data_IF_854458862723
#
_entry.id   IF_854458862723
#
_cell.length_a   1.000
_cell.length_b   1.000
_cell.length_c   1.000
_cell.angle_alpha   90.00
_cell.angle_beta   90.00
_cell.angle_gamma   90.00
#
_symmetry.space_group_name_H-M   'P 1'
#
loop_
_entity.id
_entity.type
_entity.pdbx_description
1 polymer ?
#
# COMPACT_ATOMS: atom_id res chain seq x y z
N UNK A 1 -15.10 3.79 5.30
CA UNK A 1 -13.64 3.75 5.23
C UNK A 1 -13.37 4.23 3.70
N UNK A 2 -12.03 4.27 3.39
CA UNK A 2 -12.03 3.64 1.83
C UNK A 2 -10.42 3.24 2.11
N UNK A 3 -10.26 1.98 1.49
CA UNK A 3 -8.98 0.76 1.78
C UNK A 3 -8.16 0.36 0.58
N UNK A 4 -7.00 1.32 0.11
CA UNK A 4 -6.15 0.93 -1.19
C UNK A 4 -5.23 0.42 -0.82
N UNK A 5 -4.99 -0.80 -1.07
CA UNK A 5 -4.00 -1.83 -1.13
C UNK A 5 -2.69 -2.10 -2.71
N UNK A 6 -1.53 -1.74 -2.43
CA UNK A 6 -0.77 -1.85 -3.60
C UNK A 6 -1.16 -0.68 -4.30
N UNK A 7 -0.77 0.32 -3.58
CA UNK A 7 -1.14 2.01 -4.36
C UNK A 7 -0.59 2.62 -4.70
N UNK A 8 0.79 2.04 -5.17
CA UNK A 8 1.38 2.22 -6.57
C UNK A 8 2.07 3.97 -6.40
N UNK A 9 1.53 4.53 -7.54
CA UNK A 9 1.85 5.99 -7.76
C UNK A 9 0.40 7.01 -6.96
N UNK A 10 -0.66 5.90 -6.70
CA UNK A 10 -1.84 6.33 -5.41
C UNK A 10 -2.92 6.73 -6.70
N UNK A 11 -2.87 5.99 -8.22
CA UNK A 11 -3.92 6.52 -9.06
C UNK A 11 -5.29 6.41 -8.42
N UNK A 12 -5.40 5.36 -7.78
CA UNK A 12 -6.78 5.15 -7.26
C UNK A 12 -7.12 6.36 -5.40
N UNK A 13 -6.13 5.92 -5.08
CA UNK A 13 -6.29 6.76 -3.57
C UNK A 13 -6.46 7.95 -3.70
N UNK A 14 -5.40 9.17 -4.70
CA UNK A 14 -5.53 10.52 -4.94
C UNK A 14 -6.58 10.98 -6.12
N UNK A 15 -7.56 9.90 -6.28
CA UNK A 15 -8.36 10.21 -7.51
C UNK A 15 -9.15 11.53 -7.49
N UNK A 16 -9.82 11.01 -6.19
CA UNK A 16 -11.23 12.24 -5.93
C UNK A 16 -11.33 12.38 -4.46
N UNK A 17 -12.03 13.43 -4.15
CA UNK A 17 -12.27 14.08 -3.04
C UNK A 17 -13.68 13.72 -2.15
N UNK A 18 -13.06 12.82 -1.12
CA UNK A 18 -13.70 11.76 -0.25
C UNK A 18 -14.25 12.59 0.58
N UNK A 19 -15.67 12.50 1.06
CA UNK A 19 -16.62 12.73 1.98
C UNK A 19 -15.81 12.79 3.75
N UNK A 20 -15.80 14.28 4.12
CA UNK A 20 -14.92 14.66 4.90
C UNK A 20 -14.57 13.84 6.12
N UNK A 21 -15.82 12.73 6.16
CA UNK A 21 -16.33 12.05 7.27
C UNK A 21 -15.27 10.52 7.31
N UNK A 22 -14.56 10.43 5.68
CA UNK A 22 -14.49 9.12 5.47
C UNK A 22 -12.85 9.08 5.75
N UNK A 23 -12.26 7.77 6.88
CA UNK A 23 -11.12 7.65 6.76
C UNK A 23 -10.43 7.00 5.55
N UNK A 24 -9.24 7.25 5.25
CA UNK A 24 -8.34 6.72 3.51
C UNK A 24 -7.15 6.22 4.54
N UNK A 25 -6.78 4.80 4.23
CA UNK A 25 -5.70 4.69 4.25
C UNK A 25 -5.04 3.68 3.23
N UNK A 26 -4.01 3.40 2.84
CA UNK A 26 -3.08 3.13 1.55
C UNK A 26 -2.45 1.99 2.65
N UNK A 27 -1.75 1.12 1.76
CA UNK A 27 -0.90 -0.02 1.67
C UNK A 27 0.16 0.23 0.73
N UNK A 28 1.40 0.56 0.99
CA UNK A 28 2.59 0.60 -0.44
C UNK A 28 3.88 -0.56 0.58
N UNK A 29 4.21 -1.78 -0.68
CA UNK A 29 5.33 -2.33 -0.14
C UNK A 29 6.39 -1.70 -0.61
N UNK A 30 6.25 -1.21 -1.88
CA UNK A 30 7.87 -0.13 -1.84
C UNK A 30 7.58 0.89 -1.14
N UNK A 31 9.07 0.79 -0.44
CA UNK A 31 9.02 1.92 0.16
C UNK A 31 9.75 3.60 -0.37
N UNK A 32 10.37 3.00 -1.49
CA UNK A 32 10.62 4.47 -2.81
C UNK A 32 9.25 5.04 -3.17
N UNK A 33 8.23 4.60 -2.85
CA UNK A 33 7.23 5.57 -3.80
C UNK A 33 5.94 5.70 -2.48
N UNK A 34 6.71 5.93 -1.52
CA UNK A 34 5.98 6.27 -0.09
C UNK A 34 6.61 7.66 0.17
N UNK A 35 7.45 8.60 -0.15
CA UNK A 35 7.83 9.75 -0.60
C UNK A 35 6.73 10.34 -1.11
N UNK A 36 6.95 9.74 -2.70
CA UNK A 36 6.11 10.33 -3.22
C UNK A 36 4.57 10.35 -3.38
N UNK A 37 3.80 9.28 -2.52
CA UNK A 37 2.73 9.48 -2.45
C UNK A 37 2.80 10.32 -1.14
N UNK A 38 3.48 10.32 -0.25
CA UNK A 38 3.35 11.35 1.06
C UNK A 38 3.03 13.16 0.21
N UNK A 39 4.19 13.47 -0.79
CA UNK A 39 3.67 14.73 -1.65
C UNK A 39 2.78 15.06 -2.05
N UNK A 40 2.42 14.07 -2.77
CA UNK A 40 1.14 13.96 -2.94
C UNK A 40 0.04 14.17 -2.04
N UNK A 41 -0.54 13.53 -1.21
CA UNK A 41 -1.13 13.47 0.30
C UNK A 41 -0.83 15.16 0.54
N UNK A 42 0.31 15.53 0.63
CA UNK A 42 0.34 17.05 1.41
C UNK A 42 -0.36 18.06 0.47
N UNK A 43 -0.50 17.92 -0.83
CA UNK A 43 -1.01 18.70 -2.01
C UNK A 43 -2.48 18.25 -2.13
N UNK A 44 -3.58 17.16 -1.17
CA UNK A 44 -4.53 16.78 -1.88
C UNK A 44 -5.62 17.43 -0.71
N UNK A 45 -6.67 17.83 -0.98
CA UNK A 45 -7.93 18.52 -0.25
C UNK A 45 -8.61 17.77 0.93
N UNK A 46 -8.27 15.94 0.74
CA UNK A 46 -8.57 15.27 1.91
C UNK A 46 -7.12 15.29 2.62
N UNK A 47 -6.28 15.14 2.78
CA UNK A 47 -4.79 15.14 3.32
C UNK A 47 -5.24 14.26 4.65
N UNK A 48 -5.51 15.48 5.29
CA UNK A 48 -5.84 15.21 7.02
C UNK A 48 -6.85 13.69 6.94
N UNK A 49 -7.08 13.09 6.27
CA UNK A 49 -7.83 12.03 6.65
C UNK A 49 -7.25 10.54 6.06
N UNK A 50 -6.00 11.16 4.96
CA UNK A 50 -5.48 10.19 4.10
C UNK A 50 -4.09 9.69 4.87
N UNK A 51 -3.42 8.50 5.03
CA UNK A 51 -2.33 7.77 5.72
C UNK A 51 -1.74 6.56 4.51
N UNK A 52 -0.79 6.77 4.38
CA UNK A 52 0.05 5.26 3.95
C UNK A 52 0.70 4.88 4.71
N UNK A 53 0.52 3.23 4.42
CA UNK A 53 1.92 2.41 5.27
C UNK A 53 2.32 2.00 4.66
N UNK A 54 3.98 2.39 4.72
CA UNK A 54 4.68 0.91 4.14
C UNK A 54 4.52 -0.33 5.24
N UNK A 55 4.38 -1.35 4.18
CA UNK A 55 4.32 -2.70 4.40
C UNK A 55 3.94 -3.60 3.53
N UNK A 56 3.68 -5.11 3.45
CA UNK A 56 2.73 -5.93 2.49
C UNK A 56 1.85 -6.27 3.16
N UNK A 57 0.90 -6.56 2.69
CA UNK A 57 -0.49 -7.21 3.52
C UNK A 57 -0.12 -8.73 2.80
N UNK A 58 -0.76 -9.36 4.71
CA UNK A 58 -0.67 -10.98 4.54
C UNK A 58 -1.13 -11.23 5.61
N UNK A 59 -2.32 -12.71 5.56
CA UNK A 59 -2.59 -12.82 6.78
C UNK A 59 -1.71 -12.93 7.71
N UNK A 60 -0.45 -13.40 7.42
CA UNK A 60 0.69 -13.95 8.43
C UNK A 60 1.69 -13.02 8.33
N UNK A 61 1.49 -11.53 9.76
CA UNK A 61 2.16 -10.39 9.87
C UNK A 61 3.71 -11.12 10.07
N UNK A 62 4.82 -10.17 10.15
CA UNK A 62 5.93 -10.42 10.29
C UNK A 62 6.66 -8.72 10.06
N UNK A 63 7.91 -8.54 11.44
CA UNK A 63 8.39 -7.64 11.15
C UNK A 63 9.39 -7.24 10.20
N UNK A 64 9.92 -8.63 9.43
CA UNK A 64 10.40 -8.80 8.18
C UNK A 64 9.91 -9.51 7.26
N UNK A 65 9.82 -8.99 6.34
CA UNK A 65 9.53 -9.66 4.91
C UNK A 65 9.83 -9.49 3.58
N UNK A 66 10.35 -10.31 2.71
CA UNK A 66 10.97 -9.65 1.54
C UNK A 66 10.14 -9.18 0.83
N UNK A 67 10.28 -7.94 0.14
CA UNK A 67 10.15 -7.79 -0.81
C UNK A 67 10.91 -7.22 -2.35
N UNK A 68 10.61 -7.62 -3.52
CA UNK A 68 11.49 -7.78 -4.58
C UNK A 68 11.06 -6.24 -5.62
N UNK A 69 11.41 -5.08 -5.88
CA UNK A 69 11.21 -4.04 -6.48
C UNK A 69 12.14 -4.47 -7.98
N UNK A 70 10.94 -4.58 -8.25
CA UNK A 70 11.36 -4.09 -10.29
C UNK A 70 11.75 -2.98 -10.51
N UNK A 71 12.72 -2.40 -10.82
CA UNK A 71 13.59 -1.37 -11.15
C UNK A 71 13.04 -0.59 -12.33
N UNK A 72 12.63 -1.45 -13.51
CA UNK A 72 12.76 -1.17 -14.81
C UNK A 72 10.65 -0.76 -14.45
N UNK A 73 9.69 -1.29 -14.33
CA UNK A 73 8.52 -1.18 -14.12
C UNK A 73 7.73 -1.47 -12.54
N UNK A 74 6.84 -0.63 -11.61
CA UNK A 74 6.68 -0.26 -10.13
C UNK A 74 5.85 -1.54 -10.20
N UNK A 75 5.10 -1.89 -11.06
CA UNK A 75 4.23 -2.80 -11.01
C UNK A 75 4.31 -3.91 -11.21
N UNK A 76 5.80 -4.51 -11.71
CA UNK A 76 6.24 -6.03 -11.67
C UNK A 76 6.89 -5.96 -10.33
N UNK A 77 6.93 -5.27 -9.38
CA UNK A 77 7.05 -5.16 -7.86
C UNK A 77 7.04 -6.40 -7.19
N UNK A 78 6.96 -7.35 -6.58
CA UNK A 78 6.22 -8.45 -6.39
C UNK A 78 6.88 -9.55 -4.68
N UNK A 79 5.82 -9.89 -3.87
CA UNK A 79 6.44 -10.61 -2.50
C UNK A 79 6.84 -11.81 -3.27
N UNK A 80 7.19 -12.93 -4.51
CA UNK A 80 7.18 -14.33 -4.62
C UNK A 80 8.47 -14.14 -5.32
N UNK A 81 9.60 -14.73 -4.52
CA UNK A 81 10.84 -14.94 -5.02
C UNK A 81 10.93 -15.38 -6.42
N UNK A 82 10.10 -16.35 -6.83
CA UNK A 82 10.02 -16.75 -7.73
C UNK A 82 9.75 -15.98 -9.00
N UNK A 83 8.77 -15.21 -8.84
CA UNK A 83 8.40 -14.37 -10.14
C UNK A 83 9.55 -13.58 -9.88
N UNK A 84 10.00 -13.07 -8.82
CA UNK A 84 11.34 -11.99 -9.20
C UNK A 84 12.62 -12.68 -10.02
N UNK A 85 13.25 -14.07 -9.60
CA UNK A 85 13.74 -13.83 -10.05
C UNK A 85 13.57 -14.63 -11.89
N UNK A 86 12.35 -14.81 -12.33
CA UNK A 86 12.39 -14.68 -13.87
C UNK A 86 12.46 -13.92 -14.09
N UNK A 87 12.81 -12.39 -13.55
CA UNK A 87 12.87 -10.92 -14.00
C UNK A 87 14.43 -10.35 -13.97
N UNK A 88 15.10 -11.34 -13.49
CA UNK A 88 16.29 -11.13 -12.77
C UNK A 88 17.72 -10.10 -13.31
N UNK A 89 17.23 -9.32 -14.33
CA UNK A 89 18.11 -8.72 -14.79
C UNK A 89 18.01 -6.96 -14.25
N UNK A 90 17.19 -6.76 -13.15
CA UNK A 90 17.09 -5.83 -12.95
C UNK A 90 15.84 -5.52 -11.26
N UNK A 91 16.04 -6.41 -10.74
CA UNK A 91 14.96 -6.26 -9.20
C UNK A 91 15.96 -6.22 -8.32
N UNK A 92 15.18 -5.62 -7.66
CA UNK A 92 16.08 -5.25 -6.19
C UNK A 92 15.76 -6.10 -4.43
N UNK A 93 16.06 -6.14 -4.03
CA UNK A 93 15.93 -6.96 -2.95
C UNK A 93 15.53 -6.18 -1.55
N UNK A 94 14.56 -5.50 -0.75
CA UNK A 94 14.30 -4.69 -0.05
C UNK A 94 13.73 -5.60 1.04
N UNK A 95 13.95 -5.13 2.41
CA UNK A 95 13.36 -5.44 3.48
C UNK A 95 12.01 -4.57 4.09
N UNK A 96 11.32 -5.35 4.39
CA UNK A 96 9.70 -4.32 4.70
C UNK A 96 8.66 -4.94 5.74
N UNK A 97 8.35 -4.82 6.82
CA UNK A 97 6.95 -5.33 7.32
C UNK A 97 6.00 -5.97 6.79
N UNK A 98 5.62 -6.82 7.27
CA UNK A 98 4.14 -7.30 6.53
C UNK A 98 2.85 -7.36 8.15
N UNK A 99 1.33 -6.95 7.07
CA UNK A 99 0.37 -6.84 8.53
C UNK A 99 -0.67 -7.57 7.54
N UNK A 100 -1.77 -7.62 9.18
CA UNK A 100 -2.77 -8.04 8.40
C UNK A 100 -3.92 -6.70 8.48
N UNK A 101 -4.69 -6.86 6.99
CA UNK A 101 -6.16 -5.69 7.19
C UNK A 101 -6.77 -5.85 8.62
N UNK A 102 -7.08 -7.10 8.81
CA UNK A 102 -8.36 -7.20 9.89
C UNK A 102 -7.57 -6.15 11.37
N UNK A 103 -6.46 -5.89 11.52
CA UNK A 103 -5.78 -5.25 12.48
C UNK A 103 -6.09 -3.84 12.03
N UNK A 104 -5.91 -3.46 10.38
CA UNK A 104 -6.25 -1.90 10.07
C UNK A 104 -7.58 -1.56 10.71
N UNK A 105 -8.94 -2.81 10.38
CA UNK A 105 -9.85 -2.08 11.02
C UNK A 105 -10.22 -2.32 12.08
N UNK A 106 -9.48 -2.89 13.10
CA UNK A 106 -10.31 -3.58 14.40
C UNK A 106 -9.30 -1.91 15.02
N UNK A 107 -8.22 -1.31 14.73
CA UNK A 107 -7.33 -0.74 15.55
C UNK A 107 -7.79 0.92 15.33
N UNK A 108 -8.99 0.63 14.21
CA UNK A 108 -9.04 2.50 14.05
C UNK A 108 -10.50 2.64 14.12
N UNK A 109 -11.22 1.83 15.11
CA UNK A 109 -12.59 2.04 15.72
C UNK A 109 -13.52 2.49 15.06
N UNK A 110 -13.45 1.66 13.31
CA UNK A 110 -14.38 2.17 12.40
C UNK A 110 -15.17 1.74 12.84
N UNK A 111 -16.65 2.41 13.44
CA UNK A 111 -17.87 2.19 13.47
C UNK A 111 -18.79 2.74 12.11
N UNK A 112 -18.16 1.79 10.84
CA UNK A 112 -18.64 2.62 9.92
C UNK A 112 -19.59 0.91 8.99
N UNK A 113 -20.43 1.04 8.45
CA UNK A 113 -21.69 0.32 8.15
C UNK A 113 -20.83 0.09 6.74
N UNK A 114 -19.84 0.71 6.25
CA UNK A 114 -19.46 0.35 4.79
C UNK A 114 -17.78 0.52 4.64
N UNK A 115 -17.39 -0.64 4.06
CA UNK A 115 -15.90 -0.28 4.04
C UNK A 115 -15.90 -0.49 2.28
N UNK A 116 -14.75 0.39 1.70
CA UNK A 116 -14.45 0.26 0.39
C UNK A 116 -13.13 -0.21 -0.30
N UNK A 117 -13.20 -1.16 -0.72
CA UNK A 117 -11.43 -1.85 -0.78
C UNK A 117 -11.23 -2.05 -1.90
N UNK A 118 -10.17 -1.33 -2.53
CA UNK A 118 -9.29 -1.62 -3.46
C UNK A 118 -8.03 -2.71 -3.07
N UNK A 119 -7.57 -3.42 -3.96
CA UNK A 119 -6.30 -4.64 -3.74
C UNK A 119 -6.01 -4.74 -4.84
N UNK A 120 -4.83 -4.46 -5.57
CA UNK A 120 -4.25 -4.78 -6.92
C UNK A 120 -2.72 -5.24 -5.95
N UNK A 121 -2.28 -5.82 -6.56
CA UNK A 121 -1.12 -6.42 -5.62
C UNK A 121 -0.45 -7.66 -6.93
N UNK A 122 0.72 -7.71 -6.35
CA UNK A 122 1.68 -8.81 -6.88
C UNK A 122 2.11 -9.46 -6.12
N UNK A 123 1.02 -10.71 -5.40
CA UNK A 123 1.64 -11.50 -4.47
C UNK A 123 0.95 -11.23 -3.71
#
# INVERSE_FOLDING_TARGET
MALDIGVNYGECFLSTIYSPETKILAIEANPYLVPYLNKSIHAHPSRNQMSVINALATDTPQEHTEFFINNDWSGGSTAIESIAQDDSSNTERVGTKSIRIDNLVTDNDINTSCIVFKLDVEG
#
